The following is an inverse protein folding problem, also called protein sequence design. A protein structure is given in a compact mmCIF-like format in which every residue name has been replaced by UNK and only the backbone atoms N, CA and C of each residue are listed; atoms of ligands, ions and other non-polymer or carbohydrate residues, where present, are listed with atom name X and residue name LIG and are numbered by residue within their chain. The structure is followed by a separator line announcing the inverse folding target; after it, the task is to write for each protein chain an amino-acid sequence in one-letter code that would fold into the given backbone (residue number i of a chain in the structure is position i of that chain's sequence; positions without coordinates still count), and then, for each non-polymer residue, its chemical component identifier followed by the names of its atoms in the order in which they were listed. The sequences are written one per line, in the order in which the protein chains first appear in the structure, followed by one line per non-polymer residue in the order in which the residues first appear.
data_IF_367701636433
#
_entry.id   IF_367701636433
#
_cell.length_a   1.000
_cell.length_b   1.000
_cell.length_c   1.000
_cell.angle_alpha   90.00
_cell.angle_beta   90.00
_cell.angle_gamma   90.00
#
_symmetry.space_group_name_H-M   'P 1'
#
loop_
_entity.id
_entity.type
_entity.pdbx_description
1 polymer ?
#
# COMPACT_ATOMS: atom_id res chain seq x y z
N UNK A 1 -20.76 14.46 -35.79
CA UNK A 1 -20.16 15.05 -35.00
C UNK A 1 -19.70 14.34 -33.35
N UNK A 2 -19.11 13.65 -33.35
CA UNK A 2 -18.79 12.69 -32.42
C UNK A 2 -18.01 13.72 -30.74
N UNK A 3 -19.35 13.32 -30.13
CA UNK A 3 -19.21 13.58 -28.71
C UNK A 3 -18.15 13.22 -27.70
N UNK A 4 -17.05 14.17 -27.44
CA UNK A 4 -15.84 13.92 -26.66
C UNK A 4 -16.24 13.79 -24.97
N UNK A 5 -17.47 14.18 -24.88
CA UNK A 5 -17.91 14.36 -23.16
C UNK A 5 -17.75 13.38 -22.07
N UNK A 6 -17.51 11.95 -23.44
CA UNK A 6 -17.85 10.69 -22.55
C UNK A 6 -16.05 9.87 -21.88
N UNK A 7 -15.12 10.68 -22.64
CA UNK A 7 -13.90 10.24 -22.26
C UNK A 7 -13.91 9.89 -20.63
N UNK A 8 -13.54 8.74 -19.80
CA UNK A 8 -13.28 8.71 -19.05
C UNK A 8 -11.74 9.53 -18.23
N UNK A 9 -12.33 10.62 -17.60
CA UNK A 9 -11.32 11.57 -16.90
C UNK A 9 -10.68 10.82 -15.96
N UNK A 10 -9.60 10.44 -15.19
CA UNK A 10 -8.84 9.96 -14.29
C UNK A 10 -9.20 10.86 -13.05
N UNK A 11 -10.11 10.21 -12.36
CA UNK A 11 -10.36 10.63 -11.34
C UNK A 11 -9.47 10.71 -9.92
N UNK A 12 -9.63 11.71 -9.06
CA UNK A 12 -8.67 11.24 -7.84
C UNK A 12 -9.77 10.06 -7.20
N UNK A 13 -10.72 9.86 -7.02
CA UNK A 13 -11.41 8.45 -6.49
C UNK A 13 -10.79 7.16 -7.05
N UNK A 14 -11.24 7.79 -8.50
CA UNK A 14 -9.91 6.11 -9.41
C UNK A 14 -9.01 5.86 -8.96
N UNK A 15 -8.03 6.77 -8.65
CA UNK A 15 -6.59 6.41 -8.34
C UNK A 15 -6.34 5.90 -6.80
N UNK A 16 -7.18 6.38 -6.00
CA UNK A 16 -7.43 5.78 -4.88
C UNK A 16 -7.60 4.71 -4.74
N UNK A 17 -8.81 3.88 -5.03
CA UNK A 17 -9.50 2.74 -5.37
C UNK A 17 -8.61 1.90 -6.14
N UNK A 18 -7.76 2.12 -7.08
CA UNK A 18 -6.68 1.29 -7.57
C UNK A 18 -5.64 1.02 -6.61
N UNK A 19 -4.78 2.16 -5.56
CA UNK A 19 -4.34 2.01 -4.84
C UNK A 19 -4.56 1.06 -3.73
N UNK A 20 -5.97 1.54 -3.24
CA UNK A 20 -6.46 0.48 -2.19
C UNK A 20 -6.26 -1.24 -2.65
N UNK A 21 -6.84 -1.69 -3.93
CA UNK A 21 -6.85 -2.91 -4.16
C UNK A 21 -5.41 -3.46 -4.66
N UNK A 22 -4.47 -2.61 -4.98
CA UNK A 22 -3.15 -2.83 -5.20
C UNK A 22 -2.30 -3.22 -3.69
N UNK A 23 -2.70 -2.73 -2.91
CA UNK A 23 -2.36 -2.84 -1.20
C UNK A 23 -2.67 -4.04 -0.82
N UNK A 24 -3.95 -4.44 -1.39
CA UNK A 24 -4.45 -5.74 -0.46
C UNK A 24 -3.90 -7.04 -1.08
N UNK A 25 -2.92 -6.89 -2.17
CA UNK A 25 -2.19 -8.14 -2.89
C UNK A 25 -0.98 -8.31 -2.21
N UNK A 26 -0.62 -7.68 -1.26
CA UNK A 26 0.49 -8.05 0.03
C UNK A 26 0.07 -9.03 1.11
N UNK A 27 0.61 -9.53 1.04
CA UNK A 27 0.14 -10.77 2.23
C UNK A 27 0.69 -9.80 3.49
N UNK A 28 -0.38 -10.50 4.89
CA UNK A 28 -0.42 -9.86 6.02
C UNK A 28 1.18 -10.93 6.59
N UNK A 29 1.78 -10.35 7.58
CA UNK A 29 2.98 -11.08 8.09
C UNK A 29 2.42 -11.21 9.62
N UNK A 30 2.71 -12.27 9.86
CA UNK A 30 2.81 -12.88 11.28
C UNK A 30 4.14 -12.51 11.87
N UNK A 31 3.36 -12.75 13.17
CA UNK A 31 4.61 -11.67 14.22
C UNK A 31 5.76 -12.39 14.18
N UNK A 32 6.64 -13.47 14.09
CA UNK A 32 7.73 -13.82 14.27
C UNK A 32 8.59 -13.58 13.10
N UNK A 33 7.40 -13.83 11.65
CA UNK A 33 8.03 -13.11 10.34
C UNK A 33 8.35 -11.31 10.18
N UNK A 34 7.69 -10.66 11.00
CA UNK A 34 8.00 -9.40 11.41
C UNK A 34 9.62 -9.25 12.27
N UNK A 35 9.45 -9.67 13.22
CA UNK A 35 10.73 -9.54 14.10
C UNK A 35 11.88 -10.30 13.30
N UNK A 36 11.89 -11.09 12.17
CA UNK A 36 12.89 -11.85 11.88
C UNK A 36 13.25 -10.85 10.91
N UNK A 37 12.26 -9.93 9.99
CA UNK A 37 12.27 -9.34 8.88
C UNK A 37 12.89 -7.86 9.74
N UNK A 38 12.52 -7.07 10.59
CA UNK A 38 13.17 -5.92 11.34
C UNK A 38 14.69 -6.39 11.64
N UNK A 39 14.54 -7.76 12.28
CA UNK A 39 16.09 -8.31 12.74
C UNK A 39 16.86 -7.56 11.33
N UNK A 40 16.72 -8.58 10.17
CA UNK A 40 17.64 -8.47 9.06
C UNK A 40 17.81 -7.15 8.63
N UNK A 41 16.41 -5.72 9.08
CA UNK A 41 17.04 -4.84 8.60
C UNK A 41 17.94 -4.01 9.34
N UNK A 42 17.91 -3.99 10.19
CA UNK A 42 18.89 -3.74 11.47
C UNK A 42 20.18 -4.21 11.38
N UNK A 43 20.51 -5.83 11.40
CA UNK A 43 21.70 -6.07 11.65
C UNK A 43 22.05 -6.23 10.06
N UNK A 44 21.85 -6.26 8.86
CA UNK A 44 22.11 -6.57 7.75
C UNK A 44 22.08 -5.56 6.69
N UNK A 45 20.95 -4.29 6.73
CA UNK A 45 20.74 -3.14 6.01
C UNK A 45 19.92 -4.04 5.00
N UNK A 46 18.85 -5.14 5.03
CA UNK A 46 18.43 -5.54 4.54
C UNK A 46 17.39 -4.97 3.30
N UNK A 47 17.78 -4.05 2.21
CA UNK A 47 16.71 -3.29 1.76
C UNK A 47 15.39 -4.15 1.39
N UNK A 48 15.51 -5.43 1.26
CA UNK A 48 14.32 -6.45 0.68
C UNK A 48 13.28 -6.78 2.20
N UNK A 49 13.85 -6.92 3.28
CA UNK A 49 13.06 -6.58 4.44
C UNK A 49 12.87 -5.90 4.51
N UNK A 50 13.21 -4.34 4.53
CA UNK A 50 12.44 -3.23 4.88
C UNK A 50 10.88 -3.15 3.81
N UNK A 51 11.37 -3.32 2.46
CA UNK A 51 10.88 -3.40 1.74
C UNK A 51 9.58 -4.19 1.93
N UNK A 52 9.59 -5.72 2.68
CA UNK A 52 8.50 -6.82 2.68
C UNK A 52 7.75 -5.70 4.29
N UNK A 53 8.26 -5.47 5.36
CA UNK A 53 7.92 -4.81 6.18
C UNK A 53 6.96 -3.88 5.84
N UNK A 54 7.53 -2.55 5.27
CA UNK A 54 6.43 -1.72 4.75
C UNK A 54 5.44 -1.82 3.85
N UNK A 55 5.47 -2.90 2.86
CA UNK A 55 4.34 -3.13 2.13
C UNK A 55 3.56 -4.01 2.37
N UNK A 56 4.03 -5.16 3.63
CA UNK A 56 2.46 -5.69 4.52
C UNK A 56 1.83 -4.69 5.33
N UNK A 57 2.48 -3.28 5.79
CA UNK A 57 1.61 -2.77 6.22
C UNK A 57 1.06 -1.66 5.79
N UNK A 58 0.74 -1.42 4.23
CA UNK A 58 0.28 -0.28 4.07
C UNK A 58 -1.52 -0.08 4.19
N UNK A 59 -1.59 -1.53 4.22
CA UNK A 59 -3.41 -1.28 4.81
C UNK A 59 -3.88 -0.48 6.08
N UNK A 60 -2.93 -1.08 6.97
CA UNK A 60 -2.75 0.06 8.26
C UNK A 60 -2.72 1.57 8.08
N UNK A 61 -1.68 1.96 7.50
CA UNK A 61 -0.73 2.97 7.13
C UNK A 61 -2.87 4.09 6.37
N UNK A 62 -3.16 3.16 5.25
CA UNK A 62 -4.32 3.58 4.42
C UNK A 62 -5.43 3.79 5.56
N UNK A 63 -5.88 3.03 6.35
CA UNK A 63 -7.03 2.60 7.13
C UNK A 63 -6.23 4.20 7.76
N UNK A 64 -5.28 4.74 8.90
CA UNK A 64 -5.04 5.67 9.56
C UNK A 64 -5.62 6.95 8.56
N UNK A 65 -4.80 6.64 7.34
CA UNK A 65 -4.92 8.39 6.79
C UNK A 65 -6.61 8.55 6.11
N UNK A 66 -7.10 7.61 6.10
CA UNK A 66 -8.41 7.52 5.74
C UNK A 66 -9.44 7.88 7.17
N UNK A 67 -8.66 7.73 8.25
CA UNK A 67 -9.52 8.44 9.63
C UNK A 67 -9.35 9.99 9.86
N UNK A 68 -8.47 10.71 8.69
CA UNK A 68 -8.24 12.09 8.78
C UNK A 68 -9.15 12.74 7.87
N UNK A 69 -9.69 11.85 6.85
CA UNK A 69 -10.67 12.48 5.92
C UNK A 69 -11.64 12.51 6.20
N UNK A 70 -12.42 14.00 6.96
CA UNK A 70 -13.54 14.51 7.70
C UNK A 70 -14.59 13.34 7.67
#
# INVERSE_FOLDING_TARGET
MTSYANLPAPSPEQGLNRYLQEIRKFPLLDPEEEYMLAKSWVDREDSSAAHKLVTSHLRLAAKIAMGYRG
#
